data_IF_425983096472
#
_entry.id   IF_425983096472
#
_cell.length_a   1.000
_cell.length_b   1.000
_cell.length_c   1.000
_cell.angle_alpha   90.00
_cell.angle_beta   90.00
_cell.angle_gamma   90.00
#
_symmetry.space_group_name_H-M   'P 1'
#
loop_
_entity.id
_entity.type
_entity.pdbx_description
1 polymer ?
#
# COMPACT_ATOMS: atom_id res chain seq x y z
N UNK A 1 -4.85 27.43 40.55
CA UNK A 1 -5.51 26.18 40.26
C UNK A 1 -6.92 26.19 39.15
N UNK A 2 -6.66 25.65 38.32
CA UNK A 2 -8.18 25.69 36.88
C UNK A 2 -8.44 24.35 36.83
N UNK A 3 -8.94 24.10 37.41
CA UNK A 3 -9.99 22.75 36.93
C UNK A 3 -10.78 22.95 35.85
N UNK A 4 -11.44 21.93 35.06
CA UNK A 4 -12.12 21.87 34.05
C UNK A 4 -11.42 22.13 32.40
N UNK A 5 -10.97 21.47 31.91
CA UNK A 5 -10.74 20.71 30.74
C UNK A 5 -11.69 19.71 30.74
N UNK A 6 -13.20 19.86 30.38
CA UNK A 6 -13.69 18.98 30.49
C UNK A 6 -12.48 17.17 29.90
N UNK A 7 -13.20 16.37 30.68
CA UNK A 7 -12.73 14.55 30.48
C UNK A 7 -13.07 14.14 29.15
N UNK A 8 -13.73 14.87 27.73
CA UNK A 8 -13.84 14.28 26.60
C UNK A 8 -13.67 13.07 26.22
N UNK A 9 -12.98 11.50 27.21
CA UNK A 9 -12.82 10.75 27.04
C UNK A 9 -13.74 9.70 26.33
N UNK A 10 -13.88 9.38 25.60
CA UNK A 10 -14.76 8.23 25.10
C UNK A 10 -14.01 7.05 25.22
N UNK A 11 -13.12 6.88 25.11
CA UNK A 11 -12.41 5.30 25.52
C UNK A 11 -11.14 5.17 25.92
N UNK A 12 -11.21 3.94 27.09
CA UNK A 12 -10.13 3.75 28.06
C UNK A 12 -8.99 3.37 27.00
N UNK A 13 -7.47 4.40 27.77
CA UNK A 13 -6.63 3.95 26.84
C UNK A 13 -5.63 3.26 27.74
N UNK A 14 -4.68 2.42 27.45
CA UNK A 14 -3.92 1.70 27.91
C UNK A 14 -2.34 2.00 27.74
N UNK A 15 -1.42 2.23 29.09
CA UNK A 15 -0.55 2.74 29.43
C UNK A 15 0.62 1.74 28.58
N UNK A 16 1.48 2.12 27.46
CA UNK A 16 2.50 1.82 26.57
C UNK A 16 3.81 2.10 26.20
N UNK A 17 4.44 1.27 25.48
CA UNK A 17 5.89 1.79 24.73
C UNK A 17 6.50 1.41 23.68
N UNK A 18 5.30 1.77 23.14
CA UNK A 18 5.24 1.40 21.40
C UNK A 18 6.17 2.08 20.23
N UNK A 19 7.19 1.52 19.61
CA UNK A 19 7.60 2.53 18.57
C UNK A 19 6.92 2.71 17.81
N UNK A 20 6.85 3.83 16.74
CA UNK A 20 6.25 4.23 15.70
C UNK A 20 6.69 4.40 14.74
N UNK A 21 6.42 4.36 13.27
CA UNK A 21 7.33 5.39 12.09
C UNK A 21 5.70 6.62 11.58
N UNK A 22 5.89 7.90 12.17
CA UNK A 22 4.89 8.62 11.43
C UNK A 22 5.24 9.30 10.13
N UNK A 23 4.82 9.17 9.25
CA UNK A 23 4.60 9.59 7.77
C UNK A 23 3.20 10.37 7.58
N UNK A 24 4.01 11.84 6.74
CA UNK A 24 2.98 13.24 6.57
C UNK A 24 2.83 12.82 4.78
N UNK A 25 1.39 13.87 4.74
CA UNK A 25 1.92 14.40 3.45
C UNK A 25 2.64 14.94 2.42
N UNK A 26 3.77 15.86 2.92
CA UNK A 26 4.68 16.96 2.94
C UNK A 26 6.11 16.23 3.64
N UNK A 27 6.44 15.60 2.75
CA UNK A 27 8.17 14.63 2.53
C UNK A 27 8.89 13.91 3.94
N UNK A 28 8.31 14.61 5.49
CA UNK A 28 8.65 14.46 6.74
C UNK A 28 8.27 12.98 6.98
N UNK A 29 9.05 11.74 7.06
CA UNK A 29 8.60 10.97 7.68
C UNK A 29 9.89 11.00 8.85
N UNK A 30 9.33 10.11 10.50
CA UNK A 30 9.70 10.87 11.23
C UNK A 30 9.73 9.36 12.39
N UNK A 31 10.28 9.46 13.21
CA UNK A 31 9.85 8.50 14.52
C UNK A 31 9.03 8.93 15.44
N UNK A 32 8.63 8.04 16.55
CA UNK A 32 8.37 8.45 17.86
C UNK A 32 7.54 7.46 18.86
N UNK A 33 7.16 7.35 20.17
CA UNK A 33 7.05 6.47 20.97
C UNK A 33 5.33 6.63 21.87
N UNK A 34 4.62 6.05 21.09
CA UNK A 34 3.12 5.29 21.79
C UNK A 34 3.44 5.49 23.27
N UNK A 35 2.68 6.40 23.75
CA UNK A 35 2.65 6.70 25.30
C UNK A 35 1.64 6.13 26.09
N UNK A 36 0.49 6.23 25.55
CA UNK A 36 -1.00 5.55 25.58
C UNK A 36 -2.05 5.37 24.13
N UNK A 37 -2.11 3.79 24.13
CA UNK A 37 -3.21 3.75 22.96
C UNK A 37 -4.18 3.19 23.55
N UNK A 38 -5.35 4.20 22.78
CA UNK A 38 -6.78 3.65 22.93
C UNK A 38 -7.10 3.02 21.41
N UNK A 39 -8.98 2.28 21.82
CA UNK A 39 -9.25 2.10 20.39
C UNK A 39 -9.47 3.47 18.96
N UNK A 40 -9.48 4.37 19.58
CA UNK A 40 -9.75 5.32 18.66
C UNK A 40 -8.83 6.69 18.53
N UNK A 41 -7.33 6.19 19.36
CA UNK A 41 -6.33 7.40 18.85
C UNK A 41 -5.47 6.72 20.25
N UNK A 42 -4.17 7.58 20.05
CA UNK A 42 -2.92 7.51 20.87
C UNK A 42 -2.20 9.16 21.44
N UNK A 43 -1.48 8.66 22.50
CA UNK A 43 -0.45 9.76 22.26
C UNK A 43 0.57 9.54 21.81
N UNK A 44 1.39 9.95 21.41
CA UNK A 44 2.83 9.94 20.67
C UNK A 44 3.92 11.06 20.98
N UNK A 45 5.23 10.98 21.49
CA UNK A 45 5.96 11.51 21.52
C UNK A 45 7.02 11.78 20.43
N UNK A 46 7.03 12.53 19.83
CA UNK A 46 8.05 12.44 18.82
C UNK A 46 8.74 14.09 18.61
N UNK A 47 10.03 14.03 17.73
CA UNK A 47 10.79 15.63 17.69
C UNK A 47 10.46 15.95 16.14
N UNK A 48 9.00 15.30 15.87
CA UNK A 48 8.37 16.12 14.50
C UNK A 48 7.59 16.79 14.68
N UNK A 49 7.30 18.41 14.03
CA UNK A 49 6.84 19.67 14.54
C UNK A 49 4.76 18.81 13.53
N UNK A 50 4.37 19.21 14.96
CA UNK A 50 2.99 18.68 15.04
C UNK A 50 1.89 19.71 14.92
N UNK A 51 1.52 19.82 14.01
CA UNK A 51 0.06 21.00 14.07
C UNK A 51 -1.48 20.58 14.11
N UNK A 52 -2.34 20.93 15.16
CA UNK A 52 -3.46 20.29 15.21
C UNK A 52 -4.10 20.74 13.97
N UNK A 53 -5.10 19.35 13.44
CA UNK A 53 -5.89 19.36 12.35
C UNK A 53 -5.22 18.51 11.49
N UNK A 54 -3.30 18.86 11.14
CA UNK A 54 -2.79 17.44 10.43
C UNK A 54 -3.21 16.13 10.46
N UNK A 55 -3.22 15.53 9.48
CA UNK A 55 -3.57 13.76 9.39
C UNK A 55 -1.93 13.14 8.94
N UNK A 56 -1.94 11.99 9.51
CA UNK A 56 -0.45 11.32 9.30
C UNK A 56 -0.95 10.36 9.72
N UNK A 57 -0.20 9.32 8.85
CA UNK A 57 -0.07 7.66 8.72
C UNK A 57 0.77 7.22 9.91
N UNK A 58 0.45 6.17 10.50
CA UNK A 58 1.24 5.90 11.68
C UNK A 58 1.18 4.31 11.49
N UNK A 59 2.69 4.04 11.86
CA UNK A 59 3.05 2.21 12.18
C UNK A 59 2.95 1.81 13.35
N UNK A 60 2.50 1.40 14.24
CA UNK A 60 2.97 1.08 15.17
C UNK A 60 3.01 0.05 15.79
N UNK A 61 4.64 -0.46 16.60
CA UNK A 61 5.38 -1.47 16.54
C UNK A 61 4.30 -1.98 18.20
N UNK A 62 3.85 -3.20 17.98
CA UNK A 62 2.86 -3.65 19.15
C UNK A 62 3.58 -4.68 19.32
N UNK A 63 4.57 -5.04 20.48
CA UNK A 63 5.30 -6.42 20.91
C UNK A 63 4.61 -7.59 21.04
N UNK A 64 2.93 -7.28 21.54
CA UNK A 64 1.99 -8.60 21.05
C UNK A 64 1.03 -8.98 19.62
N UNK A 65 1.81 -7.92 19.37
CA UNK A 65 1.25 -8.60 17.91
C UNK A 65 2.35 -8.71 16.72
N UNK A 66 2.46 -9.51 15.87
CA UNK A 66 3.44 -9.77 14.95
C UNK A 66 3.76 -8.88 13.80
N UNK A 67 3.27 -8.08 13.50
CA UNK A 67 3.07 -6.67 12.91
C UNK A 67 2.59 -5.62 13.47
N UNK A 68 3.53 -4.60 12.85
CA UNK A 68 2.95 -3.27 12.84
C UNK A 68 1.39 -2.95 13.11
N UNK A 69 0.47 -2.04 14.04
CA UNK A 69 -0.38 -1.50 14.06
C UNK A 69 -0.45 -0.53 12.93
N UNK A 70 -1.13 -0.55 11.40
CA UNK A 70 -1.37 0.25 10.75
C UNK A 70 -2.71 1.32 10.62
N UNK A 71 -2.51 2.77 10.76
CA UNK A 71 -3.05 3.58 10.58
C UNK A 71 -2.95 4.52 9.88
N UNK A 72 -3.67 4.71 8.68
CA UNK A 72 -3.63 4.83 7.39
C UNK A 72 -4.10 6.84 7.19
N UNK A 73 -4.71 7.00 8.42
CA UNK A 73 -5.09 8.66 9.11
C UNK A 73 -5.13 8.89 10.56
N UNK A 74 -4.73 9.59 11.05
CA UNK A 74 -4.32 9.88 12.31
C UNK A 74 -4.49 11.77 12.32
N UNK A 75 -5.73 12.33 12.59
CA UNK A 75 -5.23 13.63 13.38
C UNK A 75 -5.09 13.83 14.31
N UNK A 76 -4.25 15.02 14.21
CA UNK A 76 -3.55 15.45 15.49
C UNK A 76 -4.73 16.44 16.18
N UNK A 77 -4.90 16.59 17.37
CA UNK A 77 -6.08 16.60 17.93
C UNK A 77 -5.61 17.92 19.38
N UNK A 78 -4.49 17.80 19.49
CA UNK A 78 -3.73 18.70 20.09
C UNK A 78 -1.84 18.50 20.01
N UNK A 79 -0.98 19.68 20.26
CA UNK A 79 0.25 19.30 20.27
C UNK A 79 1.24 20.23 20.85
N UNK A 80 2.07 19.75 21.92
CA UNK A 80 2.38 20.41 22.64
C UNK A 80 4.53 20.34 22.20
N UNK A 81 5.21 20.41 22.76
CA UNK A 81 6.78 20.62 22.48
C UNK A 81 6.86 19.48 21.59
N UNK A 82 6.84 18.48 22.03
CA UNK A 82 7.53 16.74 22.06
C UNK A 82 6.17 15.80 21.96
N UNK A 83 5.26 16.17 22.67
CA UNK A 83 3.90 15.30 22.10
C UNK A 83 2.94 15.89 21.36
N UNK A 84 1.79 14.95 21.12
CA UNK A 84 0.89 15.28 20.01
C UNK A 84 -0.05 13.91 20.93
N UNK A 85 -1.97 14.13 20.77
CA UNK A 85 -2.43 13.92 20.70
C UNK A 85 -3.34 13.05 19.86
N UNK A 86 -3.10 11.79 18.67
CA UNK A 86 -3.87 11.72 17.33
C UNK A 86 -4.99 11.08 17.88
N UNK A 87 -6.26 11.12 16.67
CA UNK A 87 -7.38 10.63 16.76
C UNK A 87 -7.30 9.91 15.66
N UNK A 88 -7.59 8.40 15.33
CA UNK A 88 -7.56 7.37 14.33
C UNK A 88 -9.25 8.20 13.54
N UNK A 89 -9.16 8.07 12.30
CA UNK A 89 -10.21 8.79 11.51
C UNK A 89 -10.16 7.98 10.16
N UNK A 90 -8.64 6.98 10.24
CA UNK A 90 -8.92 6.07 8.66
C UNK A 90 -8.18 5.19 9.16
N UNK A 91 -8.49 3.63 9.42
CA UNK A 91 -7.78 2.59 10.22
C UNK A 91 -9.23 1.70 8.84
N UNK A 92 -8.39 0.56 8.44
CA UNK A 92 -8.92 -0.58 8.00
C UNK A 92 -9.61 -1.50 9.24
N UNK A 93 -11.15 -2.31 8.84
CA UNK A 93 -11.27 -2.91 9.44
C UNK A 93 -10.39 -3.97 10.41
N UNK A 94 -9.62 -4.62 9.48
CA UNK A 94 -8.45 -5.81 10.19
C UNK A 94 -7.63 -5.16 11.40
N UNK A 95 -7.21 -4.30 10.96
CA UNK A 95 -6.05 -3.44 11.85
C UNK A 95 -6.97 -2.82 13.26
N UNK A 96 -8.28 -2.63 12.95
CA UNK A 96 -9.24 -2.31 14.02
C UNK A 96 -9.87 -3.43 14.82
N UNK A 97 -9.63 -4.58 14.14
CA UNK A 97 -10.27 -5.94 14.73
C UNK A 97 -8.82 -6.09 15.34
N UNK A 98 -8.10 -5.84 15.25
CA UNK A 98 -6.40 -6.35 15.78
C UNK A 98 -6.23 -5.52 16.96
N UNK A 99 -6.42 -3.86 16.42
CA UNK A 99 -6.34 -3.12 17.92
C UNK A 99 -7.39 -3.44 19.01
N UNK A 100 -8.89 -4.03 18.50
CA UNK A 100 -9.81 -4.29 19.74
C UNK A 100 -9.22 -5.28 20.46
N UNK A 101 -8.40 -6.96 19.72
CA UNK A 101 -8.22 -7.57 20.20
C UNK A 101 -7.32 -7.65 21.49
N UNK A 102 -6.18 -6.68 21.10
CA UNK A 102 -5.60 -6.33 21.93
C UNK A 102 -5.76 -5.53 23.23
N UNK A 103 -6.63 -4.83 22.98
CA UNK A 103 -6.80 -4.14 23.77
C UNK A 103 -7.93 -4.62 24.94
N UNK A 104 -8.62 -6.02 24.53
CA UNK A 104 -9.02 -6.63 25.12
C UNK A 104 -8.39 -7.71 25.95
N UNK A 105 -7.03 -7.88 25.54
CA UNK A 105 -6.01 -8.92 26.16
C UNK A 105 -5.50 -8.10 27.13
N UNK A 106 -5.65 -6.77 27.13
CA UNK A 106 -4.48 -6.00 27.83
C UNK A 106 -5.38 -5.51 28.92
N UNK A 107 -6.30 -5.15 28.46
CA UNK A 107 -7.14 -4.38 29.72
C UNK A 107 -7.91 -5.79 30.76
N UNK A 108 -7.69 -7.03 30.36
CA UNK A 108 -7.89 -7.85 31.27
C UNK A 108 -6.97 -8.56 32.09
N UNK A 109 -5.76 -8.21 31.91
CA UNK A 109 -4.74 -8.40 32.23
C UNK A 109 -4.34 -7.06 33.67
N UNK A 110 -4.74 -6.16 33.30
CA UNK A 110 -4.57 -4.88 34.26
C UNK A 110 -5.20 -5.07 35.62
N UNK A 111 -6.29 -5.85 35.14
CA UNK A 111 -7.49 -5.90 36.60
C UNK A 111 -6.80 -7.08 37.67
N UNK A 112 -6.08 -7.99 37.20
CA UNK A 112 -5.57 -9.18 38.11
C UNK A 112 -4.26 -8.84 38.22
N UNK A 113 -3.32 -7.94 38.23
CA UNK A 113 -2.24 -8.14 39.00
C UNK A 113 -1.43 -6.54 39.21
N UNK A 114 -1.64 -6.23 40.55
CA UNK A 114 -1.05 -5.22 41.44
C UNK A 114 0.58 -5.71 41.75
N UNK A 115 1.72 -5.61 40.59
CA UNK A 115 2.95 -6.08 40.71
C UNK A 115 4.02 -5.00 39.61
N UNK A 116 4.82 -4.32 40.37
CA UNK A 116 5.70 -4.02 39.55
C UNK A 116 6.97 -4.86 39.33
N UNK A 117 7.66 -4.55 37.70
CA UNK A 117 8.71 -5.34 37.54
C UNK A 117 9.12 -5.99 36.96
N UNK A 118 9.46 -6.24 35.46
CA UNK A 118 10.40 -7.16 34.47
C UNK A 118 9.82 -7.94 34.31
N UNK A 119 9.28 -7.93 33.03
CA UNK A 119 8.98 -9.05 32.04
C UNK A 119 9.36 -9.36 30.90
N UNK A 120 10.54 -9.33 30.00
CA UNK A 120 10.94 -9.20 28.93
C UNK A 120 10.97 -8.91 27.55
N UNK A 121 11.70 -8.55 27.65
CA UNK A 121 11.52 -7.81 25.69
C UNK A 121 11.31 -9.10 25.05
N UNK A 122 10.59 -9.05 23.72
CA UNK A 122 10.10 -9.60 22.58
C UNK A 122 9.44 -10.48 22.50
N UNK A 123 8.36 -10.33 21.56
CA UNK A 123 8.52 -11.44 20.17
C UNK A 123 8.90 -10.85 18.91
N UNK A 124 9.86 -11.63 18.04
CA UNK A 124 10.29 -10.97 16.89
C UNK A 124 9.78 -11.75 15.96
N UNK A 125 8.94 -12.11 14.77
CA UNK A 125 8.82 -13.53 14.00
C UNK A 125 9.00 -12.90 12.32
N UNK A 126 9.56 -12.04 12.57
CA UNK A 126 10.06 -12.04 10.94
C UNK A 126 11.27 -11.04 10.62
N UNK A 127 11.78 -10.29 11.80
CA UNK A 127 12.94 -9.52 11.22
C UNK A 127 13.96 -10.65 11.34
N UNK A 128 14.83 -10.65 10.11
CA UNK A 128 16.10 -11.62 9.78
C UNK A 128 15.63 -12.94 8.71
N UNK A 129 14.38 -12.89 8.88
CA UNK A 129 14.05 -13.86 7.40
C UNK A 129 14.48 -13.52 6.40
N UNK A 130 14.54 -12.36 5.79
CA UNK A 130 14.74 -11.64 4.40
C UNK A 130 16.16 -12.51 3.77
N UNK A 131 17.24 -12.24 4.85
CA UNK A 131 18.62 -12.78 4.23
C UNK A 131 18.75 -14.22 4.20
N UNK A 132 17.91 -15.20 4.72
CA UNK A 132 17.16 -16.54 4.61
C UNK A 132 16.69 -17.14 3.72
N UNK A 133 15.28 -16.29 3.29
CA UNK A 133 14.92 -16.51 2.59
C UNK A 133 15.23 -15.96 0.82
N UNK A 134 15.61 -14.87 0.63
CA UNK A 134 17.01 -14.27 -0.06
C UNK A 134 17.97 -15.68 -0.64
N UNK A 135 18.64 -16.39 0.40
CA UNK A 135 19.39 -17.53 -0.10
C UNK A 135 18.80 -18.51 -0.77
N UNK A 136 17.05 -18.92 -0.53
CA UNK A 136 16.50 -19.95 -0.88
C UNK A 136 15.14 -19.50 -1.44
N UNK A 137 14.82 -19.29 -2.80
CA UNK A 137 13.53 -18.92 -3.38
C UNK A 137 12.71 -19.75 -3.00
N UNK A 138 12.82 -21.13 -3.08
CA UNK A 138 12.15 -22.57 -3.10
C UNK A 138 11.40 -22.84 -1.25
N UNK A 139 12.33 -22.57 -0.32
CA UNK A 139 11.88 -22.09 0.58
C UNK A 139 10.72 -21.38 1.04
N UNK A 140 11.28 -19.95 0.57
CA UNK A 140 10.07 -18.68 0.43
C UNK A 140 8.84 -18.73 0.01
N UNK A 141 8.84 -19.60 -1.34
CA UNK A 141 8.07 -19.98 -2.03
C UNK A 141 7.02 -20.87 -1.01
N UNK A 142 7.39 -21.98 -0.59
CA UNK A 142 7.14 -23.03 0.15
C UNK A 142 5.98 -22.88 1.27
N UNK A 143 6.97 -21.80 1.62
CA UNK A 143 6.19 -20.94 3.02
C UNK A 143 5.34 -20.09 3.13
N UNK A 144 5.36 -18.92 1.78
CA UNK A 144 4.60 -18.09 1.24
C UNK A 144 3.09 -18.91 0.70
N UNK A 145 2.95 -20.10 -0.13
CA UNK A 145 2.48 -20.79 -0.04
C UNK A 145 1.20 -21.55 0.86
N UNK A 146 2.10 -21.70 2.11
CA UNK A 146 1.77 -22.09 2.85
C UNK A 146 0.77 -20.85 3.96
N UNK A 147 1.29 -19.43 3.94
CA UNK A 147 0.82 -18.78 4.65
C UNK A 147 -0.28 -18.30 3.81
N UNK A 148 -0.21 -17.96 2.46
CA UNK A 148 -1.77 -18.24 1.54
C UNK A 148 -2.59 -19.35 1.69
N UNK A 149 -1.95 -20.34 1.63
CA UNK A 149 -3.50 -21.11 2.10
C UNK A 149 -4.15 -20.68 3.19
N UNK A 150 -3.82 -20.09 4.47
CA UNK A 150 -4.11 -19.81 5.37
C UNK A 150 -5.15 -18.79 5.62
N UNK A 151 -4.45 -17.90 5.12
CA UNK A 151 -5.08 -16.71 4.54
C UNK A 151 -4.99 -15.68 3.50
N UNK A 152 -5.66 -15.47 2.37
CA UNK A 152 -5.60 -15.35 1.12
C UNK A 152 -5.48 -13.50 1.08
N UNK A 153 -6.52 -12.91 1.99
CA UNK A 153 -6.53 -12.06 2.37
C UNK A 153 -5.58 -10.74 2.69
N UNK A 154 -4.96 -11.27 3.74
CA UNK A 154 -3.87 -10.87 4.93
C UNK A 154 -2.06 -11.20 3.76
N UNK A 155 -2.46 -12.73 2.86
CA UNK A 155 -1.71 -12.11 2.61
C UNK A 155 -0.27 -11.36 2.04
N UNK A 156 -1.06 -10.64 1.19
CA UNK A 156 -0.45 -9.57 0.09
C UNK A 156 0.66 -8.38 1.52
N UNK A 157 -0.07 -8.15 2.54
CA UNK A 157 0.12 -7.27 3.54
C UNK A 157 1.46 -8.16 4.18
N UNK A 158 1.18 -9.54 4.46
CA UNK A 158 2.51 -10.19 5.23
C UNK A 158 3.22 -11.07 4.80
N UNK A 159 3.25 -12.13 4.57
CA UNK A 159 3.72 -12.66 3.78
C UNK A 159 4.71 -12.70 2.14
N UNK A 160 3.26 -11.68 1.26
CA UNK A 160 3.52 -11.10 0.55
C UNK A 160 5.09 -10.47 0.28
N UNK A 161 4.41 -9.21 1.52
CA UNK A 161 5.37 -8.02 1.24
C UNK A 161 6.78 -8.67 1.92
N UNK A 162 6.68 -9.87 3.45
CA UNK A 162 7.94 -10.22 3.65
C UNK A 162 8.68 -10.78 2.34
N UNK A 163 8.31 -11.65 1.29
CA UNK A 163 8.80 -12.27 0.59
C UNK A 163 9.52 -10.83 -0.45
N UNK A 164 8.47 -9.41 -0.67
CA UNK A 164 8.97 -8.97 -1.16
C UNK A 164 9.92 -7.84 -1.33
N UNK A 165 10.09 -7.71 0.30
CA UNK A 165 11.10 -7.44 0.99
C UNK A 165 12.59 -8.61 1.05
N UNK A 166 12.29 -9.51 1.07
CA UNK A 166 13.41 -10.55 0.25
C UNK A 166 14.18 -10.67 -0.66
N UNK A 167 13.42 -10.37 -1.64
CA UNK A 167 13.78 -10.37 -3.10
C UNK A 167 13.27 -8.92 -3.71
N UNK A 168 13.39 -7.93 -3.60
CA UNK A 168 12.95 -6.69 -4.41
C UNK A 168 13.03 -6.46 -5.19
N UNK A 169 13.14 -7.33 -6.51
CA UNK A 169 13.45 -7.46 -7.81
C UNK A 169 12.30 -9.27 -7.91
N UNK A 170 11.99 -9.44 -8.78
CA UNK A 170 12.01 -10.74 -9.21
C UNK A 170 12.70 -11.76 -9.40
N UNK A 171 13.86 -12.24 -9.16
CA UNK A 171 15.03 -12.75 -9.69
C UNK A 171 14.66 -14.08 -10.58
N UNK A 172 15.84 -14.10 -11.52
CA UNK A 172 15.42 -15.62 -12.39
C UNK A 172 15.24 -16.68 -11.11
N UNK A 173 15.72 -16.94 -10.15
CA UNK A 173 15.66 -17.71 -9.64
C UNK A 173 14.24 -18.08 -8.88
N UNK A 174 13.96 -17.17 -8.18
CA UNK A 174 12.39 -16.99 -7.67
C UNK A 174 11.42 -17.59 -8.89
N UNK A 175 11.78 -16.30 -10.36
CA UNK A 175 10.90 -16.86 -11.34
C UNK A 175 10.32 -18.31 -11.61
N UNK A 176 12.11 -18.67 -11.76
CA UNK A 176 12.20 -20.10 -12.06
C UNK A 176 11.28 -20.86 -11.11
N UNK A 177 11.76 -20.60 -9.69
CA UNK A 177 10.91 -21.16 -8.72
C UNK A 177 9.38 -21.29 -8.78
N UNK A 178 8.99 -19.83 -9.09
CA UNK A 178 7.18 -19.68 -9.57
C UNK A 178 6.64 -20.24 -10.66
N UNK A 179 7.59 -20.19 -11.95
CA UNK A 179 7.11 -21.01 -12.93
C UNK A 179 6.97 -22.63 -12.70
N UNK A 180 8.24 -23.19 -11.58
CA UNK A 180 7.68 -24.77 -11.34
C UNK A 180 6.43 -25.33 -10.58
N UNK A 181 6.43 -24.26 -9.45
CA UNK A 181 5.50 -24.38 -8.96
C UNK A 181 3.62 -23.93 -9.52
N UNK A 182 4.11 -23.27 -10.66
CA UNK A 182 2.91 -23.45 -11.40
C UNK A 182 2.75 -24.52 -12.15
N UNK A 183 3.46 -24.66 -12.55
CA UNK A 183 3.37 -25.89 -13.61
C UNK A 183 2.56 -27.36 -12.85
N UNK A 184 3.42 -27.59 -11.80
CA UNK A 184 3.19 -28.58 -10.96
C UNK A 184 1.40 -28.44 -10.34
N UNK A 185 1.67 -27.22 -9.95
CA UNK A 185 0.24 -26.78 -9.10
C UNK A 185 -1.28 -26.58 -9.94
N UNK A 186 -1.80 -25.96 -9.42
CA UNK A 186 -3.43 -25.75 -10.10
C UNK A 186 -3.80 -24.27 -10.11
N UNK A 187 -4.84 -23.67 -9.82
CA UNK A 187 -5.81 -22.49 -9.16
C UNK A 187 -5.07 -22.09 -8.31
N UNK A 188 -4.55 -22.54 -7.51
CA UNK A 188 -4.55 -22.24 -5.86
C UNK A 188 -3.10 -21.61 -6.06
N UNK A 189 -1.85 -22.31 -6.45
CA UNK A 189 -0.26 -21.87 -6.87
C UNK A 189 -0.37 -20.63 -7.88
N UNK A 190 -1.26 -20.63 -8.77
CA UNK A 190 -1.20 -19.18 -9.96
C UNK A 190 -1.48 -18.08 -9.04
N UNK A 191 -2.82 -18.25 -8.46
CA UNK A 191 -3.54 -17.37 -6.84
C UNK A 191 -2.28 -16.57 -6.45
N UNK A 192 -2.11 -17.58 -5.60
CA UNK A 192 -0.99 -17.02 -4.79
C UNK A 192 0.53 -16.63 -5.46
N UNK A 193 1.28 -16.95 -6.77
CA UNK A 193 2.13 -16.13 -7.87
C UNK A 193 1.41 -15.26 -7.87
N UNK A 194 0.10 -14.64 -8.43
CA UNK A 194 -0.32 -13.73 -8.97
C UNK A 194 -0.27 -12.44 -7.49
N UNK A 195 -0.97 -12.85 -6.03
CA UNK A 195 -0.65 -12.30 -5.19
C UNK A 195 1.09 -11.91 -4.76
N UNK A 196 1.59 -12.53 -4.96
CA UNK A 196 3.19 -12.22 -4.68
C UNK A 196 3.54 -11.44 -5.89
N UNK A 197 3.39 -11.38 -6.95
CA UNK A 197 3.21 -10.74 -8.14
C UNK A 197 3.20 -9.39 -8.27
N UNK A 198 2.16 -9.23 -7.15
CA UNK A 198 1.65 -7.52 -6.66
C UNK A 198 2.49 -6.70 -5.82
N UNK A 199 3.96 -7.39 -5.87
CA UNK A 199 4.69 -6.86 -5.11
C UNK A 199 5.95 -6.09 -6.13
N UNK A 200 6.11 -6.34 -7.27
CA UNK A 200 6.86 -6.25 -8.60
C UNK A 200 6.23 -5.31 -9.75
N UNK A 201 5.01 -4.25 -9.31
CA UNK A 201 4.41 -3.51 -10.23
C UNK A 201 5.41 -2.89 -11.15
N UNK A 202 4.76 -2.98 -12.55
CA UNK A 202 5.56 -2.24 -13.45
C UNK A 202 6.76 -2.75 -14.47
N UNK A 203 7.35 -4.32 -12.89
CA UNK A 203 8.74 -4.44 -13.52
C UNK A 203 8.32 -5.54 -14.61
N UNK A 204 9.87 -5.82 -15.43
CA UNK A 204 9.70 -6.70 -16.71
C UNK A 204 10.01 -8.20 -16.61
N UNK A 205 11.07 -7.93 -14.22
CA UNK A 205 11.33 -9.08 -13.98
C UNK A 205 10.10 -10.58 -13.87
N UNK A 206 9.54 -9.93 -14.20
CA UNK A 206 7.78 -10.75 -13.61
C UNK A 206 7.47 -11.63 -15.20
N UNK A 207 7.49 -11.28 -16.13
CA UNK A 207 7.14 -11.37 -17.60
C UNK A 207 7.25 -12.77 -17.82
N UNK A 208 8.26 -13.70 -17.34
CA UNK A 208 8.58 -15.29 -17.56
C UNK A 208 6.99 -15.81 -17.14
N UNK A 209 6.82 -15.22 -15.59
CA UNK A 209 6.23 -16.15 -14.91
C UNK A 209 4.66 -15.24 -15.00
N UNK A 210 4.83 -14.29 -15.54
CA UNK A 210 3.14 -14.22 -16.14
C UNK A 210 2.66 -15.10 -17.36
N UNK A 211 4.07 -15.02 -18.51
CA UNK A 211 3.37 -16.22 -19.69
C UNK A 211 3.17 -17.22 -19.38
N UNK A 212 3.90 -18.27 -18.00
CA UNK A 212 3.46 -19.52 -17.21
C UNK A 212 2.34 -19.36 -16.98
N UNK A 213 1.34 -18.45 -16.36
CA UNK A 213 0.56 -18.47 -16.20
C UNK A 213 -0.63 -18.52 -17.43
N UNK A 214 -0.43 -17.29 -18.43
CA UNK A 214 -1.02 -17.31 -19.53
C UNK A 214 -1.67 -18.48 -20.16
N UNK A 215 -0.04 -19.30 -20.43
CA UNK A 215 -0.32 -20.65 -20.84
C UNK A 215 -1.12 -21.49 -20.59
N UNK A 216 -1.32 -21.24 -19.04
CA UNK A 216 -2.26 -22.77 -18.23
C UNK A 216 -3.74 -22.42 -18.34
N UNK A 217 -4.22 -21.30 -18.34
CA UNK A 217 -5.69 -20.99 -18.10
C UNK A 217 -6.14 -20.08 -19.68
N UNK A 218 -7.45 -20.64 -19.72
CA UNK A 218 -8.22 -20.55 -20.88
C UNK A 218 -7.95 -18.52 -20.61
N UNK A 219 -8.76 -18.24 -21.91
CA UNK A 219 -8.86 -16.62 -22.22
C UNK A 219 -9.76 -16.07 -21.17
N UNK A 220 -10.96 -16.82 -20.89
CA UNK A 220 -12.46 -16.14 -19.69
C UNK A 220 -11.73 -16.12 -18.84
N UNK A 221 -10.97 -17.17 -18.07
CA UNK A 221 -10.00 -17.12 -16.52
C UNK A 221 -9.93 -15.80 -15.66
N UNK A 222 -10.21 -15.71 -14.67
CA UNK A 222 -10.43 -14.35 -13.92
C UNK A 222 -9.29 -14.23 -13.47
N UNK A 223 -7.97 -14.95 -13.50
CA UNK A 223 -6.05 -14.87 -13.29
C UNK A 223 -6.01 -14.25 -14.75
N UNK A 224 -6.62 -14.23 -15.75
CA UNK A 224 -6.05 -13.72 -16.65
C UNK A 224 -6.50 -12.33 -16.70
N UNK A 225 -7.31 -11.93 -16.16
CA UNK A 225 -7.91 -10.65 -15.95
C UNK A 225 -6.74 -9.88 -14.66
N UNK A 226 -6.60 -10.53 -13.60
CA UNK A 226 -5.38 -10.03 -12.85
C UNK A 226 -4.19 -10.19 -13.47
N UNK A 227 -3.34 -11.09 -14.57
CA UNK A 227 -2.44 -10.30 -15.08
C UNK A 227 -2.58 -9.41 -15.89
N UNK A 228 -3.81 -8.87 -16.66
CA UNK A 228 -3.83 -7.91 -17.09
C UNK A 228 -3.25 -6.71 -16.15
N UNK A 229 -4.64 -6.99 -14.97
CA UNK A 229 -3.75 -5.72 -13.76
C UNK A 229 -2.90 -5.32 -13.85
N UNK A 230 -1.77 -6.56 -13.66
CA UNK A 230 -0.39 -6.30 -13.35
C UNK A 230 0.72 -6.06 -14.45
N UNK A 231 -0.09 -6.40 -15.64
CA UNK A 231 0.55 -5.33 -16.73
C UNK A 231 0.45 -3.69 -16.87
N UNK A 232 -1.05 -3.57 -16.85
CA UNK A 232 -0.94 -2.40 -17.32
C UNK A 232 -1.51 -1.57 -16.04
N UNK A 233 -0.19 -2.04 -14.99
CA UNK A 233 0.02 -0.89 -13.78
C UNK A 233 1.30 -0.22 -13.96
N UNK A 234 1.17 1.08 -14.13
CA UNK A 234 2.23 1.83 -14.57
C UNK A 234 3.39 1.91 -12.99
N UNK A 235 2.91 1.50 -11.67
CA UNK A 235 3.66 1.71 -11.01
C UNK A 235 3.75 2.80 -10.26
N UNK A 236 4.19 3.16 -9.52
CA UNK A 236 4.23 4.37 -8.35
C UNK A 236 4.59 5.54 -9.12
N UNK A 237 5.61 5.72 -10.14
CA UNK A 237 5.56 6.81 -10.81
C UNK A 237 5.36 7.31 -12.13
N UNK A 238 4.12 8.14 -12.53
CA UNK A 238 3.79 7.93 -13.62
C UNK A 238 4.90 9.27 -14.34
N UNK A 239 5.18 8.91 -15.67
CA UNK A 239 6.28 10.02 -16.19
C UNK A 239 5.36 11.53 -16.11
N UNK A 240 6.76 12.22 -16.02
CA UNK A 240 6.33 13.45 -15.81
C UNK A 240 5.77 14.44 -17.12
N UNK A 241 4.88 14.94 -17.68
CA UNK A 241 4.29 15.74 -18.64
C UNK A 241 2.38 15.58 -18.29
N UNK A 242 1.42 16.39 -19.01
CA UNK A 242 0.53 16.24 -19.29
C UNK A 242 -0.01 14.51 -20.17
N UNK A 243 0.81 13.99 -20.83
CA UNK A 243 0.34 13.18 -20.92
C UNK A 243 1.22 11.75 -20.48
N UNK A 244 1.34 11.95 -18.96
CA UNK A 244 2.11 10.95 -18.32
C UNK A 244 1.60 9.81 -18.05
N UNK A 245 0.80 9.30 -18.06
CA UNK A 245 -0.27 8.12 -18.24
C UNK A 245 -0.19 7.11 -19.10
N UNK A 246 -0.57 7.95 -20.46
CA UNK A 246 -0.45 7.23 -22.08
C UNK A 246 0.70 7.23 -22.21
N UNK A 247 1.84 8.08 -22.03
CA UNK A 247 3.23 7.39 -21.91
C UNK A 247 3.70 6.28 -21.43
N UNK A 248 3.17 5.92 -19.85
CA UNK A 248 3.47 4.69 -19.29
C UNK A 248 3.20 3.82 -19.97
N UNK A 249 1.98 3.95 -20.36
CA UNK A 249 1.00 2.47 -21.21
C UNK A 249 1.41 2.34 -22.48
N UNK A 250 2.06 3.40 -23.31
CA UNK A 250 2.72 2.96 -24.57
C UNK A 250 4.65 2.43 -24.26
N UNK A 251 5.11 2.47 -23.01
CA UNK A 251 6.25 1.87 -22.34
C UNK A 251 6.03 0.53 -22.46
N UNK A 252 4.61 0.20 -21.39
CA UNK A 252 4.44 -1.27 -21.35
C UNK A 252 4.03 -1.66 -22.84
N UNK A 253 3.35 -1.17 -23.53
CA UNK A 253 3.18 -1.73 -25.15
C UNK A 253 4.79 -2.29 -25.82
N UNK A 254 5.53 -1.43 -25.75
CA UNK A 254 6.59 -1.65 -26.12
C UNK A 254 7.42 -2.92 -25.69
N UNK A 255 7.74 -3.00 -23.97
CA UNK A 255 7.91 -4.39 -23.05
C UNK A 255 7.22 -5.50 -23.65
N UNK A 256 6.00 -5.54 -24.11
CA UNK A 256 4.84 -6.48 -24.53
C UNK A 256 5.37 -6.99 -26.19
N UNK A 257 6.58 -6.36 -26.90
CA UNK A 257 6.91 -6.36 -28.29
C UNK A 257 7.54 -8.13 -28.08
N UNK A 258 8.29 -8.24 -27.58
CA UNK A 258 8.73 -9.77 -27.00
C UNK A 258 8.01 -11.20 -26.90
N UNK A 259 6.79 -10.62 -26.57
CA UNK A 259 5.68 -11.37 -26.30
C UNK A 259 4.83 -11.67 -27.41
N UNK A 260 4.60 -11.26 -29.01
CA UNK A 260 4.21 -11.24 -30.23
C UNK A 260 5.07 -12.41 -30.66
N UNK A 261 6.52 -12.86 -30.26
CA UNK A 261 7.25 -13.85 -31.24
C UNK A 261 7.42 -14.96 -30.31
N UNK A 262 6.44 -15.05 -29.55
CA UNK A 262 6.65 -16.24 -28.38
C UNK A 262 6.22 -17.40 -28.97
N UNK A 263 6.80 -18.49 -28.56
CA UNK A 263 6.48 -20.07 -29.05
C UNK A 263 5.18 -20.76 -28.27
N UNK A 264 4.94 -19.77 -27.76
CA UNK A 264 3.37 -20.32 -27.30
C UNK A 264 2.10 -20.09 -27.88
N UNK A 265 1.30 -19.93 -28.40
CA UNK A 265 0.18 -19.06 -29.38
C UNK A 265 -0.87 -18.23 -28.50
N UNK A 266 -0.93 -19.17 -27.05
CA UNK A 266 -1.85 -18.90 -26.05
C UNK A 266 -1.12 -17.17 -25.62
N UNK A 267 0.35 -17.51 -25.34
CA UNK A 267 0.48 -16.25 -24.80
C UNK A 267 1.24 -15.25 -25.91
N UNK A 268 1.02 -15.84 -27.17
CA UNK A 268 0.61 -14.58 -28.68
C UNK A 268 -0.65 -13.65 -28.64
N UNK A 269 -1.33 -14.81 -28.70
CA UNK A 269 -2.99 -14.17 -28.62
C UNK A 269 -3.64 -12.97 -27.45
N UNK A 270 -2.76 -13.72 -26.63
CA UNK A 270 -2.94 -12.50 -25.04
C UNK A 270 -2.22 -10.87 -25.47
N UNK A 271 -1.21 -11.71 -26.19
CA UNK A 271 -0.31 -10.21 -26.29
C UNK A 271 -0.92 -9.21 -27.06
N UNK A 272 -1.19 -9.66 -28.13
CA UNK A 272 -2.13 -9.03 -29.74
C UNK A 272 -3.22 -8.50 -29.11
N UNK A 273 -4.30 -8.90 -27.63
CA UNK A 273 -5.22 -8.62 -27.25
C UNK A 273 -4.45 -7.35 -26.11
N UNK A 274 -3.75 -7.62 -25.50
CA UNK A 274 -3.27 -6.57 -24.51
C UNK A 274 -2.92 -5.58 -25.18
N UNK A 275 -1.92 -5.42 -26.18
CA UNK A 275 -1.78 -4.39 -27.07
C UNK A 275 -2.90 -3.73 -27.73
N UNK A 276 -3.75 -4.29 -28.38
CA UNK A 276 -4.69 -3.31 -28.91
C UNK A 276 -5.66 -2.55 -27.23
N UNK A 277 -6.10 -3.24 -26.15
CA UNK A 277 -6.54 -2.87 -24.93
C UNK A 277 -5.49 -1.13 -24.47
N UNK A 278 -4.13 -1.58 -24.73
CA UNK A 278 -3.24 -0.57 -24.28
C UNK A 278 -3.31 0.82 -25.08
N UNK A 279 -3.76 0.26 -26.81
CA UNK A 279 -3.84 1.37 -27.62
C UNK A 279 -5.24 2.30 -27.14
N UNK A 280 -6.30 1.29 -26.88
CA UNK A 280 -7.76 2.16 -26.43
C UNK A 280 -7.25 2.91 -25.30
N UNK A 281 -6.72 2.24 -24.22
CA UNK A 281 -6.69 3.22 -22.95
C UNK A 281 -5.78 5.02 -23.34
N UNK A 282 -4.62 4.52 -24.53
CA UNK A 282 -3.49 5.49 -24.75
C UNK A 282 -4.32 6.57 -25.57
N UNK A 283 -5.76 6.18 -26.12
CA UNK A 283 -6.64 7.40 -27.21
C UNK A 283 -7.50 7.80 -25.91
N UNK A 284 -8.36 7.25 -25.04
CA UNK A 284 -8.98 7.72 -24.70
C UNK A 284 -7.98 8.49 -22.98
N UNK A 285 -7.09 8.27 -22.75
CA UNK A 285 -6.92 9.22 -22.26
C UNK A 285 -5.76 10.85 -22.46
N UNK A 286 -5.19 10.52 -23.76
CA UNK A 286 -4.80 11.50 -24.55
C UNK A 286 -5.97 12.11 -24.75
N UNK A 287 -7.60 11.97 -24.74
CA UNK A 287 -8.78 12.79 -25.40
C UNK A 287 -9.26 13.42 -24.20
N UNK A 288 -9.10 12.22 -23.22
CA UNK A 288 -9.70 13.28 -21.58
C UNK A 288 -8.17 14.81 -21.18
N UNK A 289 -7.56 14.15 -21.46
CA UNK A 289 -6.65 15.63 -21.45
C UNK A 289 -6.64 16.36 -22.41
N UNK A 290 -7.13 16.59 -23.74
CA UNK A 290 -7.16 17.27 -24.59
C UNK A 290 -8.80 18.32 -24.35
N UNK A 291 -9.70 17.53 -23.83
CA UNK A 291 -10.91 18.04 -23.25
C UNK A 291 -10.58 18.88 -22.06
N UNK A 292 -9.97 18.17 -21.07
CA UNK A 292 -9.65 19.19 -20.07
C UNK A 292 -9.50 20.68 -20.36
N UNK A 293 -7.83 20.38 -21.42
CA UNK A 293 -7.42 21.44 -21.86
C UNK A 293 -8.59 22.77 -22.70
N UNK A 294 -8.94 22.44 -23.26
CA UNK A 294 -10.26 22.97 -23.87
C UNK A 294 -11.21 23.70 -22.77
N UNK A 295 -11.90 22.64 -22.02
CA UNK A 295 -12.70 23.72 -20.49
C UNK A 295 -11.64 24.80 -20.17
N UNK A 296 -10.51 23.71 -19.62
CA UNK A 296 -9.15 25.44 -19.07
C UNK A 296 -9.10 26.29 -19.45
N UNK A 297 -9.06 25.96 -20.90
CA UNK A 297 -9.19 27.78 -21.81
C UNK A 297 -10.41 28.03 -22.18
N UNK A 298 -11.73 28.04 -22.13
CA UNK A 298 -13.26 28.62 -22.03
C UNK A 298 -13.50 29.18 -20.76
N UNK A 299 -13.10 28.57 -19.87
CA UNK A 299 -13.13 29.26 -18.30
C UNK A 299 -12.37 30.06 -18.10
N UNK A 300 -10.69 30.57 -18.85
CA UNK A 300 -9.79 31.06 -18.99
C UNK A 300 -10.46 32.80 -19.34
N UNK A 301 -11.05 32.21 -20.68
CA UNK A 301 -11.54 33.58 -21.70
C UNK A 301 -13.04 33.68 -21.19
N UNK A 302 -13.49 33.34 -20.61
CA UNK A 302 -14.84 33.77 -19.71
C UNK A 302 -14.49 34.66 -18.24
N UNK A 303 -13.00 34.23 -17.77
CA UNK A 303 -12.93 35.39 -16.68
C UNK A 303 -11.97 36.79 -17.40
N UNK A 304 -11.54 36.36 -18.05
CA UNK A 304 -10.76 37.31 -18.89
C UNK A 304 -11.64 38.34 -19.48
N UNK A 305 -12.70 37.86 -20.33
CA UNK A 305 -13.59 38.87 -20.72
C UNK A 305 -14.80 39.46 -19.81
N UNK A 306 -14.89 38.66 -18.36
CA UNK A 306 -15.44 39.22 -17.27
C UNK A 306 -14.92 40.55 -16.48
N UNK A 307 -13.67 41.28 -17.03
CA UNK A 307 -12.90 42.33 -16.55
C UNK A 307 -12.98 44.09 -17.06
N UNK A 308 -14.14 44.22 -18.05
CA UNK A 308 -14.94 44.96 -18.45
C UNK A 308 -15.68 45.47 -18.42
N UNK A 309 -15.98 45.80 -16.78
CA UNK A 309 -17.04 46.70 -16.24
C UNK A 309 -15.80 47.95 -16.02
N UNK A 310 -16.33 49.02 -16.57
CA UNK A 310 -15.62 50.68 -16.48
C UNK A 310 -15.99 51.20 -15.06
N UNK A 311 -14.27 51.19 -15.12
CA UNK A 311 -13.94 52.20 -14.00
C UNK A 311 -14.73 53.91 -14.25
N UNK A 312 -15.80 53.59 -13.57
CA UNK A 312 -16.46 55.14 -13.43
C UNK A 312 -16.00 55.74 -11.83
N UNK A 313 -14.90 56.44 -12.19
CA UNK A 313 -14.37 57.36 -10.67
C UNK A 313 -15.64 58.23 -10.57
N UNK A 314 -15.80 58.15 -8.94
CA UNK A 314 -16.85 58.50 -8.36
C UNK A 314 -16.49 60.07 -7.91
N UNK A 315 -17.15 61.18 -8.13
CA UNK A 315 -16.93 62.46 -7.66
C UNK A 315 -17.10 62.65 -6.30
N UNK A 316 -15.36 63.35 -5.97
CA UNK A 316 -15.11 64.19 -5.10
C UNK A 316 -14.04 65.18 -5.23
#
# INVERSE_FOLDING_TARGET
MNRNAEDQRTAPRMAVQFQAIVAGSVESEGTGMILDLSRSGCRLESQLLMLPGLSVELRIAVPALEWALMVDGADVQWADEDHAGLAFVRMRGTEQQRLNELMATRLGKEADTGDTAQSEQLPVEFQGLEPVFAKNPALAIRKGLAWFAQDRAEFRFRGGSLLGRAFPTCTPELATALGTLIKAGGTQEADFALALLQNYLGSTSTNSVLKEIVSRFSHDDPRLSEVRTLINSTGAVTPPGEFGLADAWLAKKESLMRWLTDGQPAVKAFAEQQMAELDRLILEERRRIEHERELRERTRHEDESGHDHGYRPKPF
#
